data_IF_837437197432
#
_entry.id   IF_837437197432
#
_cell.length_a   1.000
_cell.length_b   1.000
_cell.length_c   1.000
_cell.angle_alpha   90.00
_cell.angle_beta   90.00
_cell.angle_gamma   90.00
#
_symmetry.space_group_name_H-M   'P 1'
#
loop_
_entity.id
_entity.type
_entity.pdbx_description
1 polymer ?
#
# COMPACT_ATOMS: atom_id res chain seq x y z
N UNK A 1 -8.86 9.25 -14.91
CA UNK A 1 -9.37 8.25 -13.79
C UNK A 1 -8.00 8.97 -12.59
N UNK A 2 -8.25 9.00 -11.79
CA UNK A 2 -7.17 9.36 -10.59
C UNK A 2 -5.49 9.53 -10.80
N UNK A 3 -5.00 8.11 -11.31
CA UNK A 3 -3.81 8.03 -11.64
C UNK A 3 -3.17 8.96 -12.60
N UNK A 4 -4.20 9.52 -13.74
CA UNK A 4 -3.73 9.89 -15.11
C UNK A 4 -3.54 11.24 -14.55
N UNK A 5 -3.89 11.56 -13.17
CA UNK A 5 -3.57 13.23 -12.96
C UNK A 5 -2.03 13.24 -12.54
N UNK A 6 -1.38 12.04 -12.16
CA UNK A 6 -0.11 12.05 -11.40
C UNK A 6 1.08 11.64 -12.44
N UNK A 7 0.84 11.66 -13.91
CA UNK A 7 1.54 11.17 -15.12
C UNK A 7 3.04 11.29 -15.15
N UNK A 8 3.58 12.62 -13.87
CA UNK A 8 5.37 12.74 -13.79
C UNK A 8 5.57 11.89 -12.28
N UNK A 9 4.86 11.86 -11.29
CA UNK A 9 5.05 11.34 -10.22
C UNK A 9 4.97 9.83 -9.91
N UNK A 10 5.90 9.15 -9.25
CA UNK A 10 5.79 7.65 -8.73
C UNK A 10 4.71 8.33 -7.71
N UNK A 11 3.52 7.14 -7.87
CA UNK A 11 2.59 6.39 -7.08
C UNK A 11 2.32 5.62 -6.60
N UNK A 12 2.05 5.72 -5.03
CA UNK A 12 2.09 4.39 -4.11
C UNK A 12 0.92 4.48 -3.84
N UNK A 13 0.31 3.00 -4.02
CA UNK A 13 -1.18 2.77 -4.23
C UNK A 13 -0.93 1.74 -2.14
N UNK A 14 -1.27 1.49 -1.52
CA UNK A 14 -1.42 0.92 -0.46
C UNK A 14 -2.48 0.23 -0.59
N UNK A 15 -2.59 -1.25 -0.21
CA UNK A 15 -4.03 -1.71 -0.58
C UNK A 15 -4.73 -1.94 1.29
N UNK A 16 -5.97 -2.11 1.15
CA UNK A 16 -5.97 -2.30 2.38
C UNK A 16 -6.44 -3.90 3.03
N UNK A 17 -6.74 -3.81 4.71
CA UNK A 17 -7.13 -5.07 5.55
C UNK A 17 -7.90 -4.40 5.88
N UNK A 18 -9.51 -4.49 5.67
CA UNK A 18 -10.69 -4.44 6.18
C UNK A 18 -11.76 -5.41 6.02
N UNK A 19 -12.76 -5.37 7.27
CA UNK A 19 -13.77 -6.47 7.60
C UNK A 19 -15.17 -6.61 6.64
N UNK A 20 -14.33 -5.89 5.05
CA UNK A 20 -15.52 -5.62 3.85
C UNK A 20 -15.40 -6.40 3.01
N UNK A 21 -16.66 -6.99 2.39
CA UNK A 21 -16.68 -7.46 1.00
C UNK A 21 -15.75 -7.44 -0.37
N UNK A 22 -15.89 -5.91 -0.48
CA UNK A 22 -15.48 -5.40 -0.97
C UNK A 22 -13.78 -5.54 -0.97
N UNK A 23 -13.52 -5.33 -0.23
CA UNK A 23 -11.47 -5.49 0.22
C UNK A 23 -10.77 -6.18 -0.61
N UNK A 24 -11.55 -7.63 -1.23
CA UNK A 24 -10.74 -8.51 -2.45
C UNK A 24 -10.78 -8.07 -3.80
N UNK A 25 -11.96 -7.54 -3.70
CA UNK A 25 -12.18 -6.42 -5.16
C UNK A 25 -11.63 -5.22 -5.51
N UNK A 26 -11.03 -4.41 -4.20
CA UNK A 26 -10.70 -3.29 -4.42
C UNK A 26 -8.89 -3.49 -4.73
N UNK A 27 -8.49 -4.36 -3.47
CA UNK A 27 -7.21 -4.93 -3.58
C UNK A 27 -6.51 -5.24 -5.12
N UNK A 28 -7.21 -6.08 -5.78
CA UNK A 28 -6.88 -6.99 -6.97
C UNK A 28 -7.44 -5.56 -8.36
N UNK A 29 -8.08 -4.63 -8.30
CA UNK A 29 -8.01 -3.60 -8.77
C UNK A 29 -7.04 -2.69 -8.99
N UNK A 30 -6.28 -2.55 -7.50
CA UNK A 30 -5.09 -1.69 -7.18
C UNK A 30 -3.91 -2.29 -7.49
N UNK A 31 -3.43 -3.84 -7.44
CA UNK A 31 -2.59 -4.68 -7.77
C UNK A 31 -2.69 -4.63 -9.72
N UNK A 32 -3.82 -5.20 -10.45
CA UNK A 32 -3.80 -4.70 -11.37
C UNK A 32 -3.66 -2.97 -12.39
N UNK A 33 -3.84 -1.91 -11.43
CA UNK A 33 -3.04 -0.57 -11.65
C UNK A 33 -1.51 -0.64 -11.88
N UNK A 34 -1.26 -0.97 -10.29
CA UNK A 34 0.46 -1.35 -9.97
C UNK A 34 1.32 -2.20 -11.56
N UNK A 35 0.34 -3.00 -12.07
CA UNK A 35 1.00 -4.03 -13.18
C UNK A 35 0.88 -3.11 -14.59
N UNK A 36 -0.21 -2.51 -14.56
CA UNK A 36 -0.81 -1.44 -15.85
C UNK A 36 0.21 -0.31 -15.87
N UNK A 37 0.36 0.58 -15.06
CA UNK A 37 0.92 1.22 -15.03
C UNK A 37 2.21 1.94 -14.11
N UNK A 38 3.33 1.81 -15.11
CA UNK A 38 5.28 1.76 -14.83
C UNK A 38 5.75 2.57 -13.19
N UNK A 39 4.67 3.84 -13.44
CA UNK A 39 4.74 5.09 -12.51
C UNK A 39 4.15 4.76 -11.26
N UNK A 40 3.33 3.31 -11.50
CA UNK A 40 2.33 3.50 -9.80
C UNK A 40 2.86 1.95 -8.98
N UNK A 41 3.28 1.89 -7.85
CA UNK A 41 3.90 1.15 -6.69
C UNK A 41 2.56 0.46 -6.09
N UNK A 42 2.51 -0.77 -5.51
CA UNK A 42 1.90 -1.37 -4.74
C UNK A 42 2.48 -1.65 -3.48
N UNK A 43 2.08 -0.87 -2.17
CA UNK A 43 2.54 -0.80 -1.00
C UNK A 43 1.68 -2.32 -0.47
N UNK A 44 2.07 -3.45 -0.35
CA UNK A 44 1.29 -4.48 0.00
C UNK A 44 0.86 -4.82 1.87
N UNK A 45 -0.49 -3.72 2.49
CA UNK A 45 -0.33 -3.74 3.62
C UNK A 45 -1.10 -4.57 4.34
N UNK A 46 -1.70 -5.03 3.38
CA UNK A 46 -2.75 -6.69 3.57
C UNK A 46 -1.99 -7.75 3.91
N UNK A 47 -1.12 -8.07 3.06
CA UNK A 47 -0.11 -9.19 3.87
C UNK A 47 0.28 -8.66 4.57
N UNK A 48 1.18 -7.53 4.90
CA UNK A 48 2.08 -7.46 6.07
C UNK A 48 1.27 -6.68 7.20
N UNK A 49 -0.02 -7.21 7.47
CA UNK A 49 -0.76 -6.83 8.44
C UNK A 49 -1.72 -7.99 8.86
N UNK A 50 -0.84 -9.26 8.23
CA UNK A 50 -1.49 -10.35 8.10
C UNK A 50 -1.33 -10.61 9.85
N UNK A 51 -2.20 -11.21 10.68
CA UNK A 51 -1.95 -11.87 11.70
C UNK A 51 -1.69 -11.17 12.94
N UNK A 52 -1.80 -9.77 12.42
CA UNK A 52 -1.71 -8.67 13.23
C UNK A 52 -2.69 -7.96 14.24
N UNK A 53 -3.61 -8.87 14.60
CA UNK A 53 -4.76 -8.61 15.60
C UNK A 53 -4.77 -7.33 16.29
N UNK A 54 -3.37 -7.10 17.11
CA UNK A 54 -3.04 -5.65 17.70
C UNK A 54 -2.77 -4.36 16.98
N UNK A 55 -3.06 -4.75 15.44
CA UNK A 55 -2.75 -3.03 14.94
C UNK A 55 -4.17 -2.90 14.74
N UNK A 56 -5.39 -3.04 14.55
CA UNK A 56 -6.22 -3.09 14.59
C UNK A 56 -7.20 -2.87 16.15
N UNK A 57 -8.25 -1.54 15.89
CA UNK A 57 -8.75 -1.36 16.61
C UNK A 57 -10.50 -2.44 16.83
N UNK A 58 -11.03 -2.44 17.85
CA UNK A 58 -12.48 -3.66 17.78
C UNK A 58 -13.11 -3.46 16.59
N UNK A 59 -13.11 -2.67 15.86
CA UNK A 59 -13.57 -2.80 14.71
C UNK A 59 -13.09 -3.32 13.09
N UNK A 60 -11.87 -3.72 13.51
CA UNK A 60 -11.53 -3.83 12.42
C UNK A 60 -10.79 -2.90 11.55
N UNK A 61 -11.11 -1.84 11.17
CA UNK A 61 -10.67 -0.66 10.45
C UNK A 61 -9.63 0.52 10.70
N UNK A 62 -9.91 0.70 12.14
CA UNK A 62 -9.19 1.71 12.47
C UNK A 62 -8.04 1.26 13.04
N UNK A 63 -6.84 2.09 12.59
CA UNK A 63 -5.61 1.05 12.81
C UNK A 63 -4.88 1.64 14.76
N UNK A 64 -4.83 1.50 15.73
CA UNK A 64 -4.21 1.46 16.87
C UNK A 64 -2.52 1.97 17.16
N UNK A 65 -2.00 2.65 17.48
CA UNK A 65 -0.78 2.72 17.71
C UNK A 65 0.31 2.05 16.91
N UNK A 66 0.18 0.68 17.45
CA UNK A 66 1.19 -0.10 16.70
C UNK A 66 1.15 -0.55 15.44
N UNK A 67 -0.51 -0.56 14.66
CA UNK A 67 -0.45 -0.14 13.53
C UNK A 67 -0.41 0.80 12.35
N UNK A 68 -0.55 1.47 13.07
CA UNK A 68 0.11 2.75 12.83
C UNK A 68 1.37 3.06 12.20
N UNK A 69 2.29 2.91 13.12
CA UNK A 69 3.69 2.60 12.97
C UNK A 69 4.04 1.57 12.37
N UNK A 70 3.62 0.50 12.02
CA UNK A 70 3.31 -0.44 11.37
C UNK A 70 3.32 -0.12 9.61
N UNK A 71 2.28 0.61 9.77
CA UNK A 71 2.28 1.00 8.21
C UNK A 71 2.82 2.36 7.70
N UNK A 72 3.17 3.14 8.20
CA UNK A 72 4.19 3.86 8.61
C UNK A 72 5.81 3.68 7.71
N UNK A 73 6.26 2.58 8.33
CA UNK A 73 7.37 2.12 8.47
C UNK A 73 7.22 0.89 7.29
N UNK A 74 6.64 0.54 7.06
CA UNK A 74 6.33 -0.24 5.95
C UNK A 74 6.12 1.29 4.48
N UNK A 75 5.40 1.69 4.49
CA UNK A 75 5.95 3.03 3.20
C UNK A 75 6.88 3.60 3.19
N UNK A 76 7.27 4.18 4.33
CA UNK A 76 9.15 4.58 4.28
C UNK A 76 9.84 3.37 3.82
N UNK A 77 9.87 2.50 4.13
CA UNK A 77 10.54 1.55 3.53
C UNK A 77 10.08 1.10 2.12
N UNK A 78 8.98 1.39 1.65
CA UNK A 78 9.01 0.79 0.60
C UNK A 78 9.30 1.79 -1.07
N UNK A 79 9.13 3.09 -0.23
CA UNK A 79 9.54 4.16 -0.66
C UNK A 79 10.87 4.41 -0.81
N UNK A 80 11.92 4.60 -0.01
CA UNK A 80 13.16 4.46 0.14
C UNK A 80 14.06 3.49 -0.28
N UNK A 81 13.33 1.98 -0.64
CA UNK A 81 13.82 1.05 -1.48
C UNK A 81 13.64 1.16 -3.17
N UNK A 82 12.45 2.04 -3.06
CA UNK A 82 12.38 2.11 -4.82
C UNK A 82 12.81 3.43 -5.17
N UNK A 83 13.48 4.30 -4.63
CA UNK A 83 14.39 5.43 -4.74
C UNK A 83 15.70 5.09 -5.29
N UNK A 84 16.40 3.81 -4.03
CA UNK A 84 17.39 3.36 -4.01
C UNK A 84 17.85 2.89 -5.63
N UNK A 85 16.58 1.82 -6.06
CA UNK A 85 16.51 0.82 -7.05
C UNK A 85 16.81 1.93 -8.56
N UNK A 86 16.37 3.38 -7.94
CA UNK A 86 16.34 3.96 -9.71
C UNK A 86 17.57 4.24 -9.67
N UNK A 87 18.21 4.97 -8.77
CA UNK A 87 19.24 5.57 -8.63
C UNK A 87 20.50 4.43 -8.85
N UNK A 88 20.14 3.06 -8.35
CA UNK A 88 21.57 2.15 -9.22
C UNK A 88 21.17 1.98 -10.70
N UNK A 89 20.33 2.00 -11.34
CA UNK A 89 19.61 1.20 -12.52
C UNK A 89 19.84 2.86 -13.44
N UNK A 90 21.06 4.02 -13.21
CA UNK A 90 21.17 5.20 -14.02
C UNK A 90 21.99 5.77 -13.92
#
# INVERSE_FOLDING_TARGET
TLLARFKKANVYLVNVRVPREYESHVNALMAEAAKKHKNVHLIDWYSASEGHTNYFAYDGIHLEYEGSKALSDLIQSRIKKHHETATSSS
#
